data_IF_444092919624
#
_entry.id   IF_444092919624
#
_cell.length_a   1.000
_cell.length_b   1.000
_cell.length_c   1.000
_cell.angle_alpha   90.00
_cell.angle_beta   90.00
_cell.angle_gamma   90.00
#
_symmetry.space_group_name_H-M   'P 1'
#
loop_
_entity.id
_entity.type
_entity.pdbx_description
1 polymer ?
#
# COMPACT_ATOMS: atom_id res chain seq x y z
N UNK A 1 0.07 -10.34 11.44
CA UNK A 1 -1.40 -11.37 10.92
C UNK A 1 -1.02 -12.25 10.05
N UNK A 2 -0.55 -13.34 10.67
CA UNK A 2 0.15 -14.47 9.98
C UNK A 2 -0.89 -15.83 9.14
N UNK A 3 -2.32 -15.63 9.55
CA UNK A 3 -3.27 -15.98 9.15
C UNK A 3 -3.74 -15.02 7.28
N UNK A 4 -4.37 -14.00 7.16
CA UNK A 4 -3.94 -13.68 6.18
C UNK A 4 -3.29 -13.76 5.13
N UNK A 5 -1.76 -13.68 5.58
CA UNK A 5 -0.84 -13.98 5.14
C UNK A 5 -0.65 -15.31 4.46
N UNK A 6 -0.95 -16.49 5.57
CA UNK A 6 -1.24 -17.42 4.60
C UNK A 6 -1.86 -17.97 3.47
N UNK A 7 -2.93 -17.24 3.65
CA UNK A 7 -4.31 -17.30 2.66
C UNK A 7 -3.78 -16.73 1.39
N UNK A 8 -3.36 -15.66 1.43
CA UNK A 8 -2.63 -14.95 0.16
C UNK A 8 -1.56 -15.73 -0.84
N UNK A 9 -0.49 -16.32 0.29
CA UNK A 9 0.77 -17.54 -0.14
C UNK A 9 -0.04 -18.77 -0.61
N UNK A 10 -1.12 -19.47 0.27
CA UNK A 10 -1.85 -20.46 -0.36
C UNK A 10 -2.86 -20.12 -1.73
N UNK A 11 -3.26 -19.31 -2.19
CA UNK A 11 -4.23 -18.48 -3.49
C UNK A 11 -3.21 -18.63 -4.36
N UNK A 12 -2.22 -17.79 -4.05
CA UNK A 12 -1.18 -17.66 -4.77
C UNK A 12 -0.32 -19.06 -5.52
N UNK A 13 0.11 -19.93 -4.29
CA UNK A 13 0.26 -21.18 -5.00
C UNK A 13 -0.59 -22.17 -5.67
N UNK A 14 -1.70 -21.98 -4.99
CA UNK A 14 -2.96 -23.38 -6.04
C UNK A 14 -3.40 -22.89 -6.60
N UNK A 15 -4.05 -20.99 -6.95
CA UNK A 15 -4.61 -20.95 -7.93
C UNK A 15 -4.26 -20.95 -9.33
N UNK A 16 -3.07 -21.58 -9.53
CA UNK A 16 -2.20 -21.09 -11.19
C UNK A 16 -2.47 -19.44 -11.51
N UNK A 17 -2.47 -18.79 -10.48
CA UNK A 17 -3.02 -17.33 -10.85
C UNK A 17 -0.92 -16.69 -10.86
N UNK A 18 -0.93 -15.39 -11.75
CA UNK A 18 0.00 -14.70 -11.97
C UNK A 18 0.43 -13.58 -10.76
N UNK A 19 -0.27 -14.06 -9.28
CA UNK A 19 -0.22 -12.78 -8.22
C UNK A 19 1.13 -13.03 -7.60
N UNK A 20 2.02 -12.06 -7.39
CA UNK A 20 2.95 -12.28 -6.85
C UNK A 20 2.52 -11.55 -5.52
N UNK A 21 3.27 -12.09 -4.64
CA UNK A 21 3.21 -11.03 -2.88
C UNK A 21 4.62 -10.92 -2.56
N UNK A 22 4.39 -9.93 -1.93
CA UNK A 22 5.47 -9.67 -1.00
C UNK A 22 5.14 -9.48 0.54
N UNK A 23 6.14 -9.04 1.22
CA UNK A 23 6.02 -8.54 2.71
C UNK A 23 6.59 -7.34 3.19
N UNK A 24 5.42 -6.59 3.62
CA UNK A 24 6.24 -5.29 4.39
C UNK A 24 6.26 -5.18 5.48
N UNK A 25 7.63 -5.01 6.19
CA UNK A 25 7.96 -4.98 7.61
C UNK A 25 8.47 -3.95 8.24
N UNK A 26 7.90 -3.24 9.44
CA UNK A 26 8.49 -2.22 9.97
C UNK A 26 9.82 -2.13 10.47
N UNK A 27 10.47 -3.32 10.86
CA UNK A 27 11.31 -3.83 11.67
C UNK A 27 12.23 -4.54 10.95
N UNK A 28 13.41 -4.47 10.80
CA UNK A 28 14.53 -5.64 10.64
C UNK A 28 14.70 -7.20 11.60
N UNK A 29 14.38 -8.22 11.37
CA UNK A 29 14.50 -9.29 11.84
C UNK A 29 13.25 -9.99 12.69
N UNK A 30 12.48 -8.36 12.65
CA UNK A 30 11.17 -8.79 13.41
C UNK A 30 10.54 -10.25 13.13
N UNK A 31 10.38 -10.43 11.38
CA UNK A 31 9.74 -11.58 10.61
C UNK A 31 10.05 -12.67 11.20
N UNK A 32 11.63 -12.88 11.32
CA UNK A 32 12.06 -14.28 11.80
C UNK A 32 11.62 -14.77 12.84
N UNK A 33 10.96 -13.97 14.25
CA UNK A 33 10.71 -14.24 15.27
C UNK A 33 9.04 -14.27 15.10
N UNK A 34 8.28 -13.60 14.30
CA UNK A 34 6.80 -13.36 14.55
C UNK A 34 6.43 -14.75 13.26
N UNK A 35 7.16 -15.04 12.12
CA UNK A 35 6.50 -15.56 11.06
C UNK A 35 8.28 -16.43 10.62
N UNK A 36 8.53 -17.16 10.97
CA UNK A 36 9.71 -17.89 11.10
C UNK A 36 9.23 -19.17 9.63
N UNK A 37 8.16 -19.78 9.17
CA UNK A 37 8.41 -20.27 8.37
C UNK A 37 8.49 -18.97 6.68
N UNK A 38 8.64 -18.12 6.94
CA UNK A 38 8.93 -17.15 5.64
C UNK A 38 10.13 -16.65 5.79
N UNK A 39 10.94 -17.12 6.71
CA UNK A 39 12.31 -17.19 6.88
C UNK A 39 13.67 -17.50 5.32
N UNK A 40 12.62 -17.82 4.30
CA UNK A 40 13.19 -17.62 3.33
C UNK A 40 13.10 -17.00 1.94
N UNK A 41 11.82 -16.22 2.72
CA UNK A 41 11.46 -14.97 1.42
C UNK A 41 12.46 -13.61 1.64
N UNK A 42 12.58 -12.90 0.94
CA UNK A 42 12.78 -11.28 1.18
C UNK A 42 12.07 -10.42 1.30
N UNK A 43 11.78 -9.74 2.99
CA UNK A 43 11.30 -8.80 3.07
C UNK A 43 11.53 -7.16 2.91
N UNK A 44 10.26 -6.57 2.64
CA UNK A 44 10.94 -4.87 2.24
C UNK A 44 10.95 -4.19 3.82
N UNK A 45 11.87 -3.96 3.90
CA UNK A 45 11.86 -3.02 5.24
C UNK A 45 11.76 -1.44 5.27
N UNK A 46 10.05 -0.94 5.74
CA UNK A 46 9.61 0.40 5.26
C UNK A 46 10.15 0.80 6.47
N UNK A 47 10.72 0.54 7.67
CA UNK A 47 11.10 1.12 8.82
C UNK A 47 10.18 2.31 9.55
N UNK A 48 8.82 1.89 9.55
CA UNK A 48 7.19 2.30 9.91
C UNK A 48 7.43 3.94 9.14
N UNK A 49 8.09 4.29 8.36
CA UNK A 49 7.79 5.85 7.52
C UNK A 49 7.24 5.51 5.95
N UNK A 50 6.26 6.62 6.13
CA UNK A 50 5.30 6.59 4.56
C UNK A 50 6.31 6.66 3.51
N UNK A 51 8.17 7.15 3.61
CA UNK A 51 8.71 7.29 2.66
C UNK A 51 9.03 5.71 2.26
N UNK A 52 9.68 5.31 3.64
CA UNK A 52 10.31 4.22 3.23
C UNK A 52 9.02 2.65 3.26
N UNK A 53 7.77 3.27 3.03
CA UNK A 53 6.69 2.32 2.89
C UNK A 53 6.50 2.15 0.77
N UNK A 54 6.57 4.16 0.28
CA UNK A 54 6.86 4.36 -1.21
C UNK A 54 8.06 3.75 -1.64
N UNK A 55 9.55 3.63 -0.90
CA UNK A 55 10.53 2.62 -1.53
C UNK A 55 10.14 1.24 -1.54
N UNK A 56 9.29 0.77 -0.63
CA UNK A 56 9.01 -0.18 -0.72
C UNK A 56 8.34 -1.14 -1.81
N UNK A 57 7.56 -0.36 -1.77
CA UNK A 57 6.31 -0.47 -3.12
C UNK A 57 7.34 -0.36 -4.21
N UNK A 58 8.06 0.57 -4.82
CA UNK A 58 8.64 1.07 -5.81
C UNK A 58 9.76 -0.64 -6.31
N UNK A 59 10.16 -1.04 -5.15
CA UNK A 59 11.39 -1.83 -5.44
C UNK A 59 10.13 -3.19 -5.31
N UNK A 60 9.33 -3.40 -4.87
CA UNK A 60 8.22 -4.65 -5.38
C UNK A 60 7.92 -4.61 -6.81
N UNK A 61 7.56 -3.59 -7.56
CA UNK A 61 7.15 -3.66 -8.71
C UNK A 61 8.56 -3.73 -9.84
N UNK A 62 8.28 -4.69 -10.91
CA UNK A 62 9.57 -4.56 -11.94
C UNK A 62 9.79 -2.99 -12.91
N UNK A 63 8.63 -2.66 -13.04
CA UNK A 63 8.37 -1.30 -13.93
C UNK A 63 7.24 -0.41 -13.18
N UNK A 64 7.54 0.07 -11.66
CA UNK A 64 6.45 1.22 -11.43
C UNK A 64 6.25 2.34 -12.69
N UNK A 65 5.37 2.70 -12.61
CA UNK A 65 4.31 3.46 -13.63
C UNK A 65 4.48 4.92 -12.55
N UNK A 66 4.83 5.48 -12.13
CA UNK A 66 4.94 6.24 -10.81
C UNK A 66 6.29 6.57 -9.80
N UNK A 67 6.35 7.66 -9.69
CA UNK A 67 7.73 7.70 -9.07
C UNK A 67 7.78 8.33 -7.23
N UNK A 68 8.53 8.28 -6.71
CA UNK A 68 8.49 8.35 -5.27
C UNK A 68 7.50 10.48 -5.01
N UNK A 69 8.63 10.90 -6.02
CA UNK A 69 7.65 12.56 -5.97
C UNK A 69 5.75 12.15 -6.08
N UNK A 70 6.05 11.96 -7.27
CA UNK A 70 4.57 11.66 -7.46
C UNK A 70 3.38 11.07 -6.65
N UNK A 71 4.15 9.85 -6.01
CA UNK A 71 3.59 8.97 -4.64
C UNK A 71 3.54 9.96 -3.50
N UNK A 72 4.44 10.70 -3.18
CA UNK A 72 4.18 11.72 -2.18
C UNK A 72 3.38 13.12 -2.29
N UNK A 73 3.17 13.15 -3.68
CA UNK A 73 2.22 14.54 -3.87
C UNK A 73 0.74 13.73 -3.90
N UNK A 74 0.64 12.61 -4.37
CA UNK A 74 -0.74 11.87 -4.26
C UNK A 74 -0.98 11.60 -2.59
N UNK A 75 -0.46 11.27 -2.15
CA UNK A 75 -0.29 10.74 -0.43
C UNK A 75 -0.80 12.27 -0.12
N UNK A 76 0.24 13.29 0.04
CA UNK A 76 -0.48 14.53 0.51
C UNK A 76 -1.82 15.07 0.59
N UNK A 77 -1.89 15.57 -0.92
CA UNK A 77 -3.81 15.28 -1.48
C UNK A 77 -5.11 14.95 -0.64
N UNK A 78 -4.00 12.91 -0.79
CA UNK A 78 -5.04 12.15 -0.20
C UNK A 78 -5.63 11.97 1.24
N UNK A 79 -4.20 12.55 1.79
CA UNK A 79 -4.48 12.91 3.04
C UNK A 79 -5.24 14.06 4.16
N UNK A 80 -5.12 14.95 3.07
CA UNK A 80 -6.14 16.79 3.31
C UNK A 80 -7.61 15.90 3.05
N UNK A 81 -7.83 15.16 2.16
CA UNK A 81 -9.11 14.74 1.20
C UNK A 81 -9.57 13.87 2.29
N UNK A 82 -8.60 12.87 2.71
CA UNK A 82 -9.17 11.92 3.88
C UNK A 82 -9.77 12.70 5.25
N UNK A 83 -9.07 13.75 5.82
CA UNK A 83 -9.40 14.60 7.10
C UNK A 83 -10.86 15.23 6.12
N UNK A 84 -10.88 15.25 5.26
CA UNK A 84 -12.15 16.13 5.20
C UNK A 84 -13.50 15.30 5.02
N UNK A 85 -13.34 14.19 4.26
CA UNK A 85 -13.78 13.11 4.45
C UNK A 85 -14.82 12.36 5.72
N UNK A 86 -14.12 12.47 6.79
CA UNK A 86 -14.45 12.13 8.21
C UNK A 86 -15.15 12.84 8.83
N UNK A 87 -14.68 14.63 8.72
CA UNK A 87 -15.54 15.81 8.98
C UNK A 87 -16.89 15.71 8.25
N UNK A 88 -16.74 15.22 6.54
CA UNK A 88 -17.99 15.78 6.29
C UNK A 88 -19.24 14.71 6.69
N UNK A 89 -18.73 13.00 6.91
CA UNK A 89 -19.23 11.90 6.80
C UNK A 89 -19.43 11.65 8.39
N UNK A 90 -18.86 12.50 9.33
CA UNK A 90 -18.96 11.96 10.76
C UNK A 90 -17.91 10.32 10.76
N UNK A 91 -16.98 9.90 9.97
CA UNK A 91 -16.51 8.64 10.38
C UNK A 91 -15.28 8.88 11.00
N UNK A 92 -15.40 7.51 12.17
CA UNK A 92 -14.29 7.02 13.02
C UNK A 92 -13.17 7.08 12.62
N UNK A 93 -12.99 6.43 11.11
CA UNK A 93 -11.84 6.29 10.71
C UNK A 93 -12.01 5.95 8.91
N UNK A 94 -10.81 5.84 8.24
CA UNK A 94 -10.67 5.72 6.96
C UNK A 94 -11.49 4.66 6.31
N UNK A 95 -10.92 3.14 7.29
CA UNK A 95 -10.50 1.79 6.88
C UNK A 95 -12.11 1.19 6.68
N UNK A 96 -13.56 1.83 6.71
CA UNK A 96 -14.51 1.46 6.36
C UNK A 96 -14.48 1.45 4.62
N UNK A 97 -15.61 0.04 4.44
CA UNK A 97 -15.02 0.04 3.07
C UNK A 97 -15.69 0.80 1.96
N UNK A 98 -16.56 2.04 2.62
CA UNK A 98 -17.36 2.96 1.78
C UNK A 98 -16.22 4.03 1.83
N UNK A 99 -15.03 4.30 2.82
CA UNK A 99 -14.27 5.23 2.87
C UNK A 99 -13.00 4.84 2.15
N UNK A 100 -13.09 3.78 2.54
CA UNK A 100 -11.80 3.02 1.24
C UNK A 100 -12.15 3.43 -0.47
N UNK A 101 -13.50 2.62 -0.84
CA UNK A 101 -13.79 3.25 -2.09
C UNK A 101 -13.79 4.83 -2.73
N UNK A 102 -13.95 5.18 -1.79
CA UNK A 102 -13.70 7.12 -1.80
C UNK A 102 -12.20 7.81 -2.28
N UNK A 103 -11.53 6.91 -1.34
CA UNK A 103 -10.05 7.56 -1.50
C UNK A 103 -9.40 6.97 -2.31
N UNK A 104 -9.71 5.74 -3.25
CA UNK A 104 -9.48 4.85 -4.47
C UNK A 104 -9.86 5.92 -5.50
N UNK A 105 -11.24 6.30 -5.59
CA UNK A 105 -11.75 7.03 -6.20
C UNK A 105 -11.45 8.55 -6.83
N UNK A 106 -10.59 8.93 -5.45
CA UNK A 106 -9.59 10.35 -5.15
C UNK A 106 -8.34 10.16 -5.69
N UNK A 107 -7.36 9.12 -5.56
CA UNK A 107 -6.22 8.88 -5.81
C UNK A 107 -6.33 8.57 -7.54
N UNK A 108 -7.30 8.18 -7.84
CA UNK A 108 -7.02 8.01 -9.56
C UNK A 108 -7.20 9.47 -10.05
N UNK A 109 -8.15 10.06 -9.34
CA UNK A 109 -8.90 11.52 -10.12
C UNK A 109 -6.99 12.54 -9.56
N UNK A 110 -6.81 12.51 -8.76
CA UNK A 110 -5.42 13.10 -8.75
C UNK A 110 -4.45 12.92 -9.08
N UNK A 111 -3.62 11.24 -9.62
CA UNK A 111 -3.05 10.80 -10.85
C UNK A 111 -3.52 11.33 -11.94
N UNK A 112 -4.19 11.37 -12.61
CA UNK A 112 -5.01 11.75 -13.53
C UNK A 112 -4.84 13.11 -14.28
N UNK A 113 -4.64 13.94 -13.19
CA UNK A 113 -4.70 15.36 -12.91
C UNK A 113 -2.94 15.78 -12.40
N UNK A 114 -1.88 15.03 -12.16
CA UNK A 114 -0.68 15.22 -12.42
C UNK A 114 -0.11 14.62 -13.43
N UNK A 115 -0.43 13.85 -14.15
CA UNK A 115 -0.17 13.67 -15.68
C UNK A 115 -0.66 14.76 -16.65
N UNK A 116 -1.93 15.12 -16.83
CA UNK A 116 -2.65 16.21 -17.50
C UNK A 116 -3.10 17.56 -16.73
N UNK A 117 -1.72 18.25 -16.25
CA UNK A 117 -2.06 19.42 -15.85
C UNK A 117 -2.55 20.73 -16.41
N UNK A 118 -2.95 20.67 -17.89
CA UNK A 118 -3.47 21.73 -19.22
C UNK A 118 -4.74 21.47 -19.27
N UNK A 119 -5.87 20.66 -18.57
CA UNK A 119 -7.46 21.08 -18.96
C UNK A 119 -7.67 21.41 -17.97
#
# INVERSE_FOLDING_TARGET
>A
MPFELGMTIAWAETAQSDHYWIVLESKQYRLQKSLSDLNGYDHFVHKGTVGGVFQALLDAFDKPDVSITEMKQIYRKLRQFGVELQQTYRWNNLFQPSAFRRLVIAAAKIKSAIENPIM
#
